data_IF_853653627417
#
_entry.id   IF_853653627417
#
_cell.length_a   1.000
_cell.length_b   1.000
_cell.length_c   1.000
_cell.angle_alpha   90.00
_cell.angle_beta   90.00
_cell.angle_gamma   90.00
#
_symmetry.space_group_name_H-M   'P 1'
#
loop_
_entity.id
_entity.type
_entity.pdbx_description
1 polymer ?
#
# COMPACT_ATOMS: atom_id res chain seq x y z
N UNK A 1 -16.35 6.73 8.82
CA UNK A 1 -15.49 5.88 9.65
C UNK A 1 -14.43 6.30 10.01
N UNK A 2 -14.54 5.94 11.62
CA UNK A 2 -13.04 6.65 12.11
C UNK A 2 -12.09 5.40 12.41
N UNK A 3 -10.96 5.97 13.16
CA UNK A 3 -9.49 5.73 12.43
C UNK A 3 -9.72 4.16 13.52
N UNK A 4 -10.24 3.82 14.85
CA UNK A 4 -10.38 2.88 15.38
C UNK A 4 -11.06 1.75 14.82
N UNK A 5 -11.74 1.92 14.20
CA UNK A 5 -12.68 0.60 13.36
C UNK A 5 -11.88 0.50 12.26
N UNK A 6 -10.85 0.95 11.27
CA UNK A 6 -9.83 0.75 9.98
C UNK A 6 -8.58 0.22 10.98
N UNK A 7 -8.39 0.72 11.90
CA UNK A 7 -7.15 -0.02 12.75
C UNK A 7 -7.52 -1.75 13.18
N UNK A 8 -8.37 -1.60 13.41
CA UNK A 8 -8.93 -3.40 14.15
C UNK A 8 -8.90 -3.86 12.57
N UNK A 9 -9.51 -2.95 11.44
CA UNK A 9 -9.62 -3.79 10.19
C UNK A 9 -8.25 -4.16 9.73
N UNK A 10 -7.12 -3.46 9.85
CA UNK A 10 -6.20 -3.70 9.64
C UNK A 10 -5.70 -4.60 10.62
N UNK A 11 -6.03 -4.71 11.32
CA UNK A 11 -5.40 -6.17 12.85
C UNK A 11 -5.93 -7.37 12.29
N UNK A 12 -7.21 -7.40 12.12
CA UNK A 12 -7.81 -9.01 11.40
C UNK A 12 -7.22 -9.07 10.29
N UNK A 13 -7.20 -8.06 9.64
CA UNK A 13 -6.84 -8.69 8.06
C UNK A 13 -5.11 -9.61 7.97
N UNK A 14 -4.08 -8.64 9.25
CA UNK A 14 -2.98 -9.75 9.59
C UNK A 14 -3.33 -10.70 10.32
N UNK A 15 -4.45 -10.99 10.88
CA UNK A 15 -4.46 -12.28 11.73
C UNK A 15 -4.27 -12.03 13.28
N UNK A 16 -3.96 -11.19 13.67
CA UNK A 16 -3.42 -10.57 15.22
C UNK A 16 -4.47 -10.66 15.61
N UNK A 17 -4.70 -11.29 17.42
CA UNK A 17 -5.15 -10.90 17.97
C UNK A 17 -4.95 -9.27 18.88
N UNK A 18 -6.06 -8.82 19.56
CA UNK A 18 -5.53 -7.32 20.32
C UNK A 18 -4.02 -7.24 20.91
N UNK A 19 -3.69 -8.49 21.99
CA UNK A 19 -2.72 -8.67 22.73
C UNK A 19 -1.85 -8.53 21.71
N UNK A 20 -1.38 -9.65 20.61
CA UNK A 20 -0.68 -9.74 20.00
C UNK A 20 0.00 -8.72 19.48
N UNK A 21 -1.11 -7.61 18.59
CA UNK A 21 -1.50 -6.41 18.01
C UNK A 21 -0.46 -5.09 18.80
N UNK A 22 -1.31 -5.49 19.97
CA UNK A 22 -0.42 -4.23 21.04
C UNK A 22 0.71 -4.34 21.32
N UNK A 23 1.19 -5.72 21.21
CA UNK A 23 2.49 -6.03 21.32
C UNK A 23 3.29 -5.64 20.61
N UNK A 24 3.17 -5.65 19.48
CA UNK A 24 4.04 -4.96 18.10
C UNK A 24 4.08 -3.21 18.39
N UNK A 25 3.02 -2.77 18.06
CA UNK A 25 2.97 -1.45 18.63
C UNK A 25 3.46 -1.17 19.93
N UNK A 26 4.12 -2.12 20.60
CA UNK A 26 5.15 -0.98 21.60
C UNK A 26 3.77 -0.97 23.04
N UNK A 27 2.69 -1.17 23.05
CA UNK A 27 1.50 -0.80 23.44
C UNK A 27 0.97 -1.76 24.81
N UNK A 28 0.40 -1.44 25.92
CA UNK A 28 -0.66 -2.33 26.55
C UNK A 28 -2.22 -2.93 25.79
N UNK A 29 -2.79 -4.30 26.06
CA UNK A 29 -3.92 -4.41 25.51
C UNK A 29 -4.91 -3.28 25.74
N UNK A 30 -4.80 -2.77 26.93
CA UNK A 30 -5.86 -1.45 27.09
C UNK A 30 -5.60 -0.48 26.11
N UNK A 31 -4.37 -0.21 25.71
CA UNK A 31 -4.07 0.81 25.06
C UNK A 31 -4.64 0.46 23.65
N UNK A 32 -4.63 -0.53 22.80
CA UNK A 32 -5.25 -1.40 21.85
C UNK A 32 -6.68 -1.32 21.94
N UNK A 33 -7.24 -1.72 22.70
CA UNK A 33 -8.85 -1.46 23.30
C UNK A 33 -9.10 -0.04 22.97
N UNK A 34 -8.56 0.88 23.44
CA UNK A 34 -8.99 1.85 23.70
C UNK A 34 -8.76 2.47 22.20
N UNK A 35 -8.19 2.28 21.23
CA UNK A 35 -7.69 2.87 19.70
C UNK A 35 -9.06 2.38 19.26
N UNK A 36 -9.03 0.77 19.37
CA UNK A 36 -10.44 0.26 18.66
C UNK A 36 -11.66 0.76 18.57
N UNK A 37 -11.84 1.64 19.80
CA UNK A 37 -13.13 2.27 20.35
C UNK A 37 -12.93 3.32 20.05
N UNK A 38 -11.82 4.09 19.43
CA UNK A 38 -11.90 6.17 19.20
C UNK A 38 -11.47 6.49 20.20
N UNK A 39 -11.70 6.05 21.59
CA UNK A 39 -11.32 6.44 23.27
C UNK A 39 -10.19 7.63 22.72
N UNK A 40 -8.79 6.79 22.19
CA UNK A 40 -7.77 7.41 22.00
C UNK A 40 -7.44 7.08 20.80
N UNK A 41 -6.76 8.33 20.35
CA UNK A 41 -5.56 8.14 19.30
C UNK A 41 -4.50 7.57 19.09
N UNK A 42 -3.92 6.70 18.49
CA UNK A 42 -2.64 5.80 18.62
C UNK A 42 -2.03 7.15 17.84
N UNK A 43 -0.25 7.36 18.60
CA UNK A 43 0.65 8.09 18.43
C UNK A 43 1.50 7.66 17.06
N UNK A 44 2.40 8.45 16.49
CA UNK A 44 3.24 7.81 15.31
C UNK A 44 3.90 6.91 15.47
N UNK A 45 4.91 6.36 16.83
CA UNK A 45 5.76 5.31 16.73
C UNK A 45 4.69 4.02 16.93
N UNK A 46 3.56 4.13 17.79
CA UNK A 46 2.71 3.06 17.45
C UNK A 46 2.51 2.95 15.97
N UNK A 47 2.24 3.59 15.15
CA UNK A 47 1.74 3.75 13.80
C UNK A 47 2.89 2.62 12.82
N UNK A 48 4.11 3.43 13.02
CA UNK A 48 5.29 2.90 12.63
C UNK A 48 5.58 1.42 12.70
N UNK A 49 5.40 0.85 14.33
CA UNK A 49 5.58 -0.38 14.16
C UNK A 49 4.51 -1.40 13.89
N UNK A 50 3.59 -1.09 13.79
CA UNK A 50 2.80 -1.64 13.01
C UNK A 50 2.61 -1.89 11.67
N UNK A 51 3.43 -0.82 10.76
CA UNK A 51 3.39 -0.41 9.69
C UNK A 51 4.67 -2.33 9.23
N UNK A 52 5.73 -2.05 10.24
CA UNK A 52 6.63 -2.91 9.67
C UNK A 52 6.33 -4.65 9.85
N UNK A 53 4.77 -4.58 10.58
CA UNK A 53 4.19 -5.99 10.85
C UNK A 53 3.01 -5.67 9.64
N UNK A 54 3.29 -5.15 8.71
CA UNK A 54 2.35 -4.95 7.21
C UNK A 54 1.01 -4.45 7.40
N UNK A 55 0.74 -3.77 8.34
CA UNK A 55 -0.13 -2.54 8.37
C UNK A 55 -0.61 -1.71 7.69
N UNK A 56 -1.59 -1.74 7.10
CA UNK A 56 -1.82 -0.33 5.87
C UNK A 56 -2.14 0.79 6.69
N UNK A 57 -0.71 1.87 7.05
CA UNK A 57 -0.93 3.41 7.48
C UNK A 57 -1.99 4.08 7.27
N UNK A 58 -1.65 3.78 5.73
CA UNK A 58 -1.98 4.91 4.85
C UNK A 58 -3.71 4.78 5.09
N UNK A 59 -4.16 3.81 4.95
CA UNK A 59 -5.64 2.89 5.20
C UNK A 59 -5.88 3.57 6.53
N UNK A 60 -5.22 3.24 7.85
CA UNK A 60 -5.29 3.52 8.86
C UNK A 60 -5.84 4.81 9.01
N UNK A 61 -4.94 5.97 8.69
CA UNK A 61 -5.20 7.13 9.02
C UNK A 61 -5.97 8.27 8.16
N UNK A 62 -5.87 7.56 6.70
CA UNK A 62 -7.00 8.37 5.58
C UNK A 62 -8.18 7.70 4.95
N UNK A 63 -8.37 6.45 5.49
CA UNK A 63 -9.71 5.62 4.89
C UNK A 63 -9.26 5.43 3.66
N UNK A 64 -7.93 5.76 2.88
CA UNK A 64 -8.09 5.50 1.47
C UNK A 64 -7.12 4.29 1.71
N UNK A 65 -7.48 2.99 0.90
CA UNK A 65 -6.16 1.97 1.12
C UNK A 65 -5.74 2.35 -0.09
N UNK A 66 -4.18 2.31 0.28
CA UNK A 66 -3.10 2.79 -0.83
C UNK A 66 -3.52 1.59 -1.78
N UNK A 67 -3.42 2.08 -2.85
CA UNK A 67 -3.53 0.94 -4.41
C UNK A 67 -1.81 0.50 -3.76
N UNK A 68 -1.91 -1.04 -2.87
CA UNK A 68 -0.83 -1.08 -2.81
C UNK A 68 -0.01 -1.85 -3.78
N UNK A 69 0.90 -1.15 -4.25
CA UNK A 69 2.01 -1.50 -5.45
C UNK A 69 1.78 -2.42 -5.41
N UNK A 70 0.92 -3.19 -6.59
CA UNK A 70 1.10 -4.57 -6.69
C UNK A 70 2.22 -5.35 -7.06
N UNK A 71 2.93 -6.13 -6.69
CA UNK A 71 4.24 -6.32 -6.33
C UNK A 71 4.28 -6.06 -8.40
N UNK A 72 5.74 -5.19 -8.99
CA UNK A 72 5.69 -5.10 -10.13
C UNK A 72 6.41 -6.57 -10.77
N UNK A 73 6.19 -6.81 -11.89
CA UNK A 73 6.24 -7.97 -12.25
C UNK A 73 8.08 -7.29 -12.61
N UNK A 74 8.73 -8.55 -12.45
CA UNK A 74 10.50 -8.25 -12.66
C UNK A 74 10.46 -7.09 -13.85
N UNK A 75 9.82 -7.63 -15.23
CA UNK A 75 9.92 -6.53 -16.08
C UNK A 75 9.21 -5.27 -15.91
N UNK A 76 8.33 -4.46 -15.33
CA UNK A 76 7.64 -3.49 -14.65
C UNK A 76 8.84 -2.80 -14.28
N UNK A 77 9.78 -3.38 -12.99
CA UNK A 77 10.57 -2.78 -12.24
C UNK A 77 11.86 -2.87 -13.10
N UNK A 78 12.42 -3.59 -14.23
CA UNK A 78 13.40 -3.31 -15.03
C UNK A 78 12.93 -2.09 -15.95
N UNK A 79 11.29 -2.12 -16.50
CA UNK A 79 11.33 -0.92 -17.08
C UNK A 79 11.49 0.75 -16.80
N UNK A 80 11.08 0.50 -15.35
CA UNK A 80 11.11 1.74 -14.38
C UNK A 80 12.69 2.09 -14.08
N UNK A 81 13.52 0.63 -13.98
CA UNK A 81 14.84 1.60 -13.84
C UNK A 81 15.43 1.78 -14.95
N UNK A 82 15.30 1.27 -16.31
CA UNK A 82 16.20 1.41 -17.30
C UNK A 82 15.21 3.33 -17.84
N UNK A 83 14.32 3.63 -17.32
CA UNK A 83 14.06 4.88 -17.79
C UNK A 83 14.63 5.85 -16.75
N UNK A 84 14.33 5.35 -15.65
CA UNK A 84 15.14 6.51 -14.49
C UNK A 84 16.61 6.93 -14.75
N UNK A 85 17.32 5.65 -15.05
CA UNK A 85 18.82 5.57 -15.71
C UNK A 85 18.82 5.93 -17.02
N UNK A 86 17.92 6.13 -18.21
CA UNK A 86 18.51 6.33 -19.39
C UNK A 86 18.24 8.01 -19.44
N UNK A 87 18.81 8.60 -20.62
CA UNK A 87 19.21 10.18 -21.04
C UNK A 87 17.62 10.98 -20.85
N UNK A 88 17.29 12.28 -20.65
CA UNK A 88 16.53 12.90 -20.91
C UNK A 88 15.47 12.82 -22.70
N UNK A 89 16.50 12.35 -23.35
CA UNK A 89 15.96 12.37 -24.90
C UNK A 89 15.65 10.60 -24.88
N UNK A 90 16.00 10.32 -24.37
CA UNK A 90 15.59 8.17 -24.42
C UNK A 90 14.09 8.41 -23.57
N UNK A 91 13.82 8.74 -22.41
CA UNK A 91 13.12 9.21 -21.34
C UNK A 91 12.23 9.61 -22.42
N UNK A 92 12.04 10.74 -23.39
CA UNK A 92 11.07 11.36 -24.07
C UNK A 92 10.14 10.22 -24.99
N UNK A 93 11.64 9.75 -25.39
CA UNK A 93 11.14 8.56 -26.73
C UNK A 93 10.23 7.36 -25.98
N UNK A 94 11.02 7.05 -24.82
CA UNK A 94 10.08 6.20 -23.92
C UNK A 94 9.11 6.29 -23.43
N UNK A 95 8.54 8.02 -23.61
CA UNK A 95 7.12 8.05 -23.02
C UNK A 95 6.32 8.49 -24.50
N UNK A 96 6.75 8.78 -25.43
CA UNK A 96 5.61 8.77 -26.61
C UNK A 96 5.42 7.55 -27.41
N UNK A 97 6.54 6.85 -27.19
CA UNK A 97 5.99 5.56 -27.82
C UNK A 97 5.15 4.62 -26.59
N UNK A 98 5.64 4.88 -25.60
CA UNK A 98 4.30 3.84 -25.22
C UNK A 98 3.30 4.42 -25.00
N UNK A 99 2.81 6.15 -24.65
CA UNK A 99 1.59 6.46 -25.34
C UNK A 99 0.83 6.28 -26.48
N UNK A 100 1.44 6.38 -27.70
CA UNK A 100 1.36 5.61 -28.85
C UNK A 100 1.03 3.79 -28.72
N UNK A 101 1.83 3.11 -28.03
CA UNK A 101 0.97 1.73 -28.03
C UNK A 101 -0.47 1.54 -26.94
N UNK A 102 -0.55 2.49 -25.88
CA UNK A 102 -1.32 2.36 -25.23
C UNK A 102 -3.03 2.81 -25.69
N UNK A 103 -2.73 3.35 -26.70
CA UNK A 103 -3.65 4.01 -27.71
C UNK A 103 -4.39 3.29 -28.97
N UNK A 104 -3.29 2.09 -29.24
CA UNK A 104 -3.70 0.93 -30.35
C UNK A 104 -4.67 -0.09 -29.40
N UNK A 105 -6.30 0.23 -30.00
CA UNK A 105 -7.01 -0.89 -29.93
C UNK A 105 -6.31 -2.22 -29.93
N UNK A 106 -6.46 -3.52 -29.15
CA UNK A 106 -5.92 -4.92 -29.47
C UNK A 106 -6.45 -5.14 -30.14
N UNK A 107 -5.22 -6.03 -31.40
CA UNK A 107 -5.64 -6.94 -32.42
C UNK A 107 -6.53 -7.90 -32.06
N UNK A 108 -7.96 -8.00 -31.98
CA UNK A 108 -8.60 -9.31 -31.81
C UNK A 108 -7.98 -10.57 -32.87
N UNK A 109 -7.91 -11.33 -32.07
CA UNK A 109 -7.71 -12.85 -32.51
C UNK A 109 -8.70 -13.69 -33.43
N UNK A 110 -8.51 -13.38 -34.69
CA UNK A 110 -9.55 -14.04 -35.45
C UNK A 110 -8.97 -15.78 -35.18
N UNK A 111 -9.89 -16.18 -34.05
CA UNK A 111 -10.55 -17.75 -33.92
C UNK A 111 -11.06 -17.81 -35.35
N UNK A 112 -10.22 -18.87 -36.18
CA UNK A 112 -10.77 -19.37 -37.07
C UNK A 112 -12.22 -20.75 -37.04
#
# INVERSE_FOLDING_TARGET
MHIGIRLREERKRLGYNQTDFAAIGGVKLRAQFNYEADARKPDSDYLAAIAEAGADVLYIVTGQRGMAESPKKPEEEALLDNYRNSSEDSQRILRETSAALAQQPGKKRKTG
#
